data_IF_232425850615
#
_entry.id   IF_232425850615
#
_cell.length_a   1.000
_cell.length_b   1.000
_cell.length_c   1.000
_cell.angle_alpha   90.00
_cell.angle_beta   90.00
_cell.angle_gamma   90.00
#
_symmetry.space_group_name_H-M   'P 1'
#
loop_
_entity.id
_entity.type
_entity.pdbx_description
1 polymer ?
#
# COMPACT_ATOMS: atom_id res chain seq x y z
N UNK A 1 4.52 41.97 18.21
CA UNK A 1 4.55 40.95 19.55
C UNK A 1 4.50 39.31 18.81
N UNK A 2 5.32 38.61 19.50
CA UNK A 2 5.46 37.50 19.64
C UNK A 2 4.54 36.75 20.12
N UNK A 3 3.67 36.05 18.93
CA UNK A 3 2.15 34.99 19.00
C UNK A 3 3.35 33.81 19.99
N UNK A 4 2.93 33.71 21.02
CA UNK A 4 3.15 32.13 22.09
C UNK A 4 2.45 31.32 21.15
N UNK A 5 3.50 29.83 21.08
CA UNK A 5 2.54 28.49 20.46
C UNK A 5 1.62 28.21 21.07
N UNK A 6 0.73 27.43 21.26
CA UNK A 6 -0.50 26.97 22.66
C UNK A 6 0.02 25.88 21.87
N UNK A 7 0.35 24.81 23.25
CA UNK A 7 1.02 23.80 23.42
C UNK A 7 -0.61 22.77 23.95
N UNK A 8 -1.20 22.17 22.99
CA UNK A 8 -2.25 20.75 23.22
C UNK A 8 -1.60 20.10 24.11
N UNK A 9 -0.90 19.92 24.73
CA UNK A 9 -0.73 18.75 25.70
C UNK A 9 -1.15 19.16 26.86
N UNK A 10 -1.72 17.92 26.97
CA UNK A 10 -3.24 17.98 27.90
C UNK A 10 -4.46 18.55 28.12
N UNK A 11 -4.56 18.34 26.45
CA UNK A 11 -5.56 19.14 26.49
C UNK A 11 -6.65 17.67 26.09
N UNK A 12 -5.95 16.63 25.59
CA UNK A 12 -6.94 15.42 24.66
C UNK A 12 -6.06 14.72 26.06
N UNK A 13 -6.98 13.96 26.71
CA UNK A 13 -7.19 12.57 27.71
C UNK A 13 -6.52 11.58 26.64
N UNK A 14 -5.76 10.93 26.63
CA UNK A 14 -5.22 9.77 25.99
C UNK A 14 -5.37 8.28 26.73
N UNK A 15 -6.13 8.69 27.81
CA UNK A 15 -6.42 7.06 28.29
C UNK A 15 -7.90 6.50 28.26
N UNK A 16 -8.68 7.92 27.76
CA UNK A 16 -10.28 7.70 27.40
C UNK A 16 -10.57 6.68 26.36
N UNK A 17 -10.78 5.27 27.01
CA UNK A 17 -11.72 4.15 25.86
C UNK A 17 -13.22 5.11 25.10
N UNK A 18 -12.82 5.04 23.98
CA UNK A 18 -14.32 5.09 23.82
C UNK A 18 -15.61 4.21 24.44
N UNK A 19 -16.74 5.00 24.48
CA UNK A 19 -17.83 4.65 25.13
C UNK A 19 -18.24 3.61 24.39
N UNK A 20 -18.59 2.39 25.06
CA UNK A 20 -19.56 1.51 23.84
C UNK A 20 -21.05 1.60 24.00
N UNK A 21 -20.93 2.51 23.00
CA UNK A 21 -21.98 2.90 22.15
C UNK A 21 -23.30 1.67 21.54
N UNK A 22 -23.26 0.97 21.39
CA UNK A 22 -23.41 -0.30 20.16
C UNK A 22 -23.21 0.14 18.75
N UNK A 23 -23.30 1.06 18.59
CA UNK A 23 -22.75 1.77 17.33
C UNK A 23 -21.47 1.71 16.43
N UNK A 24 -21.50 0.91 15.53
CA UNK A 24 -20.12 0.92 14.88
C UNK A 24 -19.73 1.94 14.60
N UNK A 25 -18.54 2.26 15.51
CA UNK A 25 -17.78 3.78 14.84
C UNK A 25 -16.60 3.28 14.22
N UNK A 26 -16.44 3.73 12.46
CA UNK A 26 -15.41 3.57 12.14
C UNK A 26 -13.77 3.98 12.44
N UNK A 27 -13.12 3.41 12.98
CA UNK A 27 -12.00 3.37 12.96
C UNK A 27 -11.39 2.41 14.90
N UNK A 28 -12.55 2.00 15.43
CA UNK A 28 -12.76 1.40 16.90
C UNK A 28 -12.35 0.22 17.28
N UNK A 29 -12.09 -0.59 15.50
CA UNK A 29 -11.66 -2.05 15.34
C UNK A 29 -10.11 -2.41 14.58
N UNK A 30 -9.53 -1.18 14.47
CA UNK A 30 -8.10 -1.34 13.85
C UNK A 30 -6.99 -1.31 14.51
N UNK A 31 -7.51 -1.63 15.54
CA UNK A 31 -5.56 -2.16 16.61
C UNK A 31 -5.59 -3.76 15.95
N UNK A 32 -6.21 -4.07 15.70
CA UNK A 32 -5.68 -5.80 15.16
C UNK A 32 -5.93 -6.73 13.61
N UNK A 33 -5.95 -5.74 12.77
CA UNK A 33 -6.40 -6.11 11.60
C UNK A 33 -4.84 -6.15 11.15
N UNK A 34 -4.63 -7.51 11.45
CA UNK A 34 -3.26 -7.94 10.83
C UNK A 34 -2.40 -7.94 9.81
N UNK A 35 -1.13 -7.19 10.16
CA UNK A 35 0.04 -7.26 9.33
C UNK A 35 0.41 -8.54 8.94
N UNK A 36 -0.36 -8.84 8.08
CA UNK A 36 0.24 -10.35 7.32
C UNK A 36 0.90 -10.08 6.25
N UNK A 37 2.14 -9.70 6.90
CA UNK A 37 2.83 -9.41 5.91
C UNK A 37 2.91 -10.52 5.14
N UNK A 38 2.78 -10.51 3.72
CA UNK A 38 2.69 -11.56 3.03
C UNK A 38 3.92 -12.51 2.85
N UNK A 39 4.01 -13.91 2.94
CA UNK A 39 5.19 -14.63 3.31
C UNK A 39 6.24 -14.24 2.07
N UNK A 40 7.23 -14.40 2.10
CA UNK A 40 8.22 -13.65 1.06
C UNK A 40 8.50 -15.00 0.65
N UNK A 41 8.33 -15.00 -1.16
CA UNK A 41 9.12 -16.34 -1.66
C UNK A 41 10.39 -17.13 -1.47
N UNK A 42 10.82 -18.23 -1.29
CA UNK A 42 12.21 -18.11 -1.63
C UNK A 42 12.95 -17.85 -2.55
N UNK A 43 13.98 -17.03 -2.79
CA UNK A 43 14.27 -16.76 -3.71
C UNK A 43 13.99 -15.17 -4.37
N UNK A 44 12.86 -14.94 -4.26
CA UNK A 44 12.20 -13.52 -4.40
C UNK A 44 13.48 -12.19 -4.42
N UNK A 45 13.51 -11.83 -5.56
CA UNK A 45 14.65 -10.42 -5.65
C UNK A 45 13.38 -9.79 -5.87
N UNK A 46 13.55 -8.30 -5.07
CA UNK A 46 12.61 -7.00 -5.29
C UNK A 46 13.57 -6.28 -6.53
N UNK A 47 12.71 -5.77 -7.56
CA UNK A 47 12.90 -4.63 -8.25
C UNK A 47 12.10 -3.58 -8.22
N UNK A 48 13.13 -2.27 -8.07
CA UNK A 48 12.06 -0.88 -8.25
C UNK A 48 12.12 -0.47 -9.25
N UNK A 49 11.01 0.02 -9.99
CA UNK A 49 11.17 0.42 -11.38
C UNK A 49 10.72 1.94 -11.58
N UNK A 50 10.91 2.69 -12.61
CA UNK A 50 10.86 4.23 -12.67
C UNK A 50 10.43 3.62 -14.20
N UNK A 51 9.27 4.00 -14.29
CA UNK A 51 8.34 4.00 -15.70
C UNK A 51 8.31 5.63 -15.71
N UNK A 52 7.94 6.40 -16.99
CA UNK A 52 7.22 7.30 -17.48
C UNK A 52 5.65 7.32 -17.13
N UNK A 53 4.96 8.78 -17.12
CA UNK A 53 3.59 8.39 -16.07
C UNK A 53 2.92 7.56 -17.62
N UNK A 54 3.06 8.11 -18.85
CA UNK A 54 2.11 7.33 -20.20
C UNK A 54 2.33 6.06 -19.96
N UNK A 55 3.58 5.77 -20.15
CA UNK A 55 3.85 3.77 -19.65
C UNK A 55 2.88 3.31 -18.65
N UNK A 56 3.06 4.35 -17.22
CA UNK A 56 2.31 3.48 -16.20
C UNK A 56 1.07 3.77 -15.89
N UNK A 57 0.37 4.77 -16.96
CA UNK A 57 -0.98 4.86 -17.37
C UNK A 57 -1.00 4.03 -17.99
N UNK A 58 -0.25 3.57 -19.13
CA UNK A 58 -1.02 2.30 -20.31
C UNK A 58 -0.75 1.10 -19.14
N UNK A 59 -0.48 0.80 -18.47
CA UNK A 59 0.05 -0.74 -17.30
C UNK A 59 -1.26 -0.58 -16.73
N UNK A 60 -1.54 0.25 -15.85
CA UNK A 60 -2.44 0.85 -15.06
C UNK A 60 -3.97 0.27 -15.67
N UNK A 61 -4.58 0.97 -16.79
CA UNK A 61 -5.45 0.43 -17.50
C UNK A 61 -5.52 -1.32 -17.95
N UNK A 62 -4.59 -1.46 -18.00
CA UNK A 62 -4.41 -2.84 -19.00
C UNK A 62 -4.48 -3.54 -17.28
N UNK A 63 -3.82 -3.38 -16.68
CA UNK A 63 -3.91 -4.14 -15.15
C UNK A 63 -5.39 -3.96 -14.80
N UNK A 64 -6.61 -3.31 -15.21
CA UNK A 64 -7.45 -3.14 -14.74
C UNK A 64 -8.44 -3.76 -15.47
N UNK A 65 -8.35 -3.92 -16.56
CA UNK A 65 -8.84 -4.48 -17.69
C UNK A 65 -9.32 -6.05 -17.50
N UNK A 66 -7.53 -6.25 -17.05
CA UNK A 66 -7.28 -7.67 -17.51
C UNK A 66 -7.35 -8.27 -16.17
N UNK A 67 -7.95 -7.80 -14.96
CA UNK A 67 -8.22 -8.51 -13.51
C UNK A 67 -7.00 -8.83 -13.00
N UNK A 68 -5.29 -8.42 -13.14
CA UNK A 68 -3.94 -8.37 -13.06
C UNK A 68 -3.53 -7.93 -12.30
N UNK A 69 -2.28 -7.83 -11.56
CA UNK A 69 -1.24 -7.11 -10.69
C UNK A 69 -0.32 -6.90 -11.51
N UNK A 70 0.26 -5.38 -11.15
CA UNK A 70 1.34 -4.71 -12.08
C UNK A 70 2.52 -5.74 -12.19
N UNK A 71 2.74 -6.44 -11.15
CA UNK A 71 3.56 -7.52 -10.83
C UNK A 71 3.26 -8.90 -11.90
N UNK A 72 2.17 -9.36 -12.05
CA UNK A 72 1.88 -10.56 -12.88
C UNK A 72 2.39 -10.11 -13.86
N UNK A 73 2.12 -9.06 -14.65
CA UNK A 73 2.10 -8.60 -15.87
C UNK A 73 3.94 -8.47 -16.50
N UNK A 74 4.21 -7.52 -15.49
CA UNK A 74 5.85 -7.54 -15.69
C UNK A 74 6.40 -9.25 -15.70
N UNK A 75 6.29 -9.62 -15.16
CA UNK A 75 6.74 -11.05 -14.60
C UNK A 75 6.86 -11.54 -16.36
N UNK A 76 5.28 -12.04 -16.51
CA UNK A 76 5.31 -12.65 -17.77
C UNK A 76 5.88 -11.70 -19.06
N UNK A 77 5.61 -10.41 -19.26
CA UNK A 77 6.54 -9.78 -20.01
C UNK A 77 7.56 -9.83 -20.35
N UNK A 78 8.40 -9.79 -19.07
CA UNK A 78 9.94 -10.03 -18.97
C UNK A 78 10.43 -11.27 -19.17
N UNK A 79 9.55 -12.11 -18.79
CA UNK A 79 9.89 -13.73 -19.07
C UNK A 79 9.48 -13.98 -20.74
N UNK A 80 8.81 -13.66 -21.33
CA UNK A 80 8.64 -13.67 -22.54
C UNK A 80 10.01 -12.87 -23.59
N UNK A 81 10.24 -11.90 -22.79
CA UNK A 81 11.33 -11.40 -23.37
C UNK A 81 12.79 -11.67 -23.48
N UNK A 82 13.01 -12.48 -22.14
CA UNK A 82 14.26 -12.86 -22.34
C UNK A 82 14.57 -14.30 -23.08
N UNK A 83 13.26 -15.05 -23.24
CA UNK A 83 13.04 -15.96 -24.16
C UNK A 83 13.56 -15.98 -25.43
N UNK A 84 12.63 -14.57 -26.11
CA UNK A 84 12.97 -14.40 -27.05
C UNK A 84 14.69 -13.94 -27.44
N UNK A 85 15.03 -13.42 -26.24
CA UNK A 85 16.60 -12.66 -26.17
C UNK A 85 17.54 -14.12 -25.83
N UNK A 86 17.04 -15.50 -25.88
CA UNK A 86 17.94 -16.27 -25.56
C UNK A 86 18.84 -15.79 -23.86
N UNK A 87 18.38 -15.35 -23.43
CA UNK A 87 19.00 -14.91 -22.01
C UNK A 87 18.42 -15.54 -20.33
#
# INVERSE_FOLDING_TARGET
MAKKPVALDGLLNTESRPTDTGIPQRGAGQGAAQDKKPTKRPGEKRLTLALDGETYKRLRLHAAETDQTHQAILEVALAEYLKRANA
#
